data_IF_976354824819
#
_entry.id   IF_976354824819
#
_cell.length_a   1.000
_cell.length_b   1.000
_cell.length_c   1.000
_cell.angle_alpha   90.00
_cell.angle_beta   90.00
_cell.angle_gamma   90.00
#
_symmetry.space_group_name_H-M   'P 1'
#
loop_
_entity.id
_entity.type
_entity.pdbx_description
1 polymer ?
#
# COMPACT_ATOMS: atom_id res chain seq x y z
N UNK A 1 22.07 1.30 16.23
CA UNK A 1 21.58 2.37 14.87
C UNK A 1 19.72 3.32 15.01
N UNK A 2 20.65 4.39 15.33
CA UNK A 2 19.79 5.55 15.25
C UNK A 2 18.37 5.24 14.24
N UNK A 3 16.93 4.74 14.55
CA UNK A 3 16.35 5.05 13.67
C UNK A 3 15.95 6.46 13.11
N UNK A 4 15.71 6.35 11.43
CA UNK A 4 14.95 7.53 11.32
C UNK A 4 14.27 8.34 11.85
N UNK A 5 14.41 9.69 12.98
CA UNK A 5 13.45 9.99 13.50
C UNK A 5 12.09 11.03 12.35
N UNK A 6 11.64 9.79 11.88
CA UNK A 6 11.19 10.65 10.44
C UNK A 6 9.89 10.21 10.37
N UNK A 7 9.38 8.84 11.07
CA UNK A 7 7.65 8.38 10.77
C UNK A 7 6.95 8.75 12.02
N UNK A 8 6.54 9.97 11.25
CA UNK A 8 5.02 10.34 12.41
C UNK A 8 3.97 9.13 12.87
N UNK A 9 4.08 8.33 13.91
CA UNK A 9 3.83 7.27 14.03
C UNK A 9 2.20 7.09 13.84
N UNK A 10 1.18 8.06 14.49
CA UNK A 10 0.21 7.99 14.09
C UNK A 10 -0.10 8.19 12.61
N UNK A 11 0.28 8.47 11.61
CA UNK A 11 0.07 8.91 10.40
C UNK A 11 0.46 7.25 9.84
N UNK A 12 0.97 6.73 10.32
CA UNK A 12 2.11 5.65 9.56
C UNK A 12 1.04 4.90 10.19
N UNK A 13 0.66 4.43 11.75
CA UNK A 13 -0.11 3.47 12.10
C UNK A 13 -1.77 3.81 10.53
N UNK A 14 -2.45 4.73 10.97
CA UNK A 14 -3.64 5.30 9.82
C UNK A 14 -3.57 4.40 8.73
N UNK A 15 -2.52 4.99 7.98
CA UNK A 15 -2.14 4.24 6.75
C UNK A 15 -2.13 2.76 6.63
N UNK A 16 -1.57 2.26 7.67
CA UNK A 16 -1.09 1.03 8.01
C UNK A 16 -2.38 0.04 7.80
N UNK A 17 -3.47 0.73 8.97
CA UNK A 17 -4.70 -0.03 9.31
C UNK A 17 -5.17 0.53 7.96
N UNK A 18 -5.30 1.16 7.16
CA UNK A 18 -6.12 1.52 6.03
C UNK A 18 -5.88 1.04 4.61
N UNK A 19 -4.71 0.24 4.82
CA UNK A 19 -4.14 -0.23 3.65
C UNK A 19 -4.51 -1.75 4.34
N UNK A 20 -4.93 -2.41 5.12
CA UNK A 20 -4.98 -3.79 6.01
C UNK A 20 -6.43 -3.96 5.66
N UNK A 21 -7.83 -2.80 5.36
CA UNK A 21 -9.26 -2.68 5.32
C UNK A 21 -9.26 -3.08 3.60
N UNK A 22 -8.50 -2.29 3.07
CA UNK A 22 -8.23 -2.17 1.62
C UNK A 22 -7.94 -3.65 1.26
N UNK A 23 -6.90 -4.28 1.51
CA UNK A 23 -6.49 -5.30 1.40
C UNK A 23 -7.73 -7.14 1.36
N UNK A 24 -8.40 -6.34 2.54
CA UNK A 24 -9.18 -7.62 3.27
C UNK A 24 -10.71 -7.68 2.23
N UNK A 25 -10.53 -6.48 2.25
CA UNK A 25 -12.31 -5.76 1.18
C UNK A 25 -12.25 -6.46 -0.52
N UNK A 26 -10.65 -6.47 -0.55
CA UNK A 26 -10.51 -7.33 -2.08
C UNK A 26 -10.53 -8.81 -1.94
N UNK A 27 -10.11 -9.24 -0.93
CA UNK A 27 -9.63 -10.52 -0.38
C UNK A 27 -11.56 -11.08 -0.53
N UNK A 28 -12.28 -10.49 0.32
CA UNK A 28 -14.18 -10.60 0.32
C UNK A 28 -14.73 -10.62 -0.41
N UNK A 29 -14.26 -9.54 -1.53
CA UNK A 29 -14.78 -9.42 -2.68
C UNK A 29 -14.77 -10.45 -3.75
N UNK A 30 -13.66 -10.88 -3.94
CA UNK A 30 -13.22 -12.28 -5.14
C UNK A 30 -13.69 -13.86 -4.13
N UNK A 31 -13.37 -13.73 -2.91
CA UNK A 31 -14.04 -15.09 -2.17
C UNK A 31 -15.94 -15.44 -2.74
N UNK A 32 -16.38 -14.29 -2.69
CA UNK A 32 -17.64 -14.04 -2.93
C UNK A 32 -17.85 -14.29 -4.19
N UNK A 33 -17.22 -13.46 -5.03
CA UNK A 33 -17.52 -14.11 -6.65
C UNK A 33 -17.00 -15.16 -7.40
N UNK A 34 -16.57 -15.98 -6.24
CA UNK A 34 -15.57 -16.85 -6.60
C UNK A 34 -16.87 -18.55 -6.75
N UNK A 35 -17.27 -18.34 -5.63
CA UNK A 35 -18.76 -19.18 -6.00
C UNK A 35 -19.80 -19.53 -6.91
N UNK A 36 -19.72 -18.56 -7.73
CA UNK A 36 -20.30 -18.18 -8.76
C UNK A 36 -19.91 -18.02 -10.24
N UNK A 37 -18.43 -17.80 -10.34
CA UNK A 37 -18.05 -17.76 -11.80
C UNK A 37 -17.23 -19.13 -11.88
N UNK A 38 -17.02 -19.13 -13.55
CA UNK A 38 -16.37 -20.26 -13.52
C UNK A 38 -14.34 -19.83 -13.61
N UNK A 39 -13.91 -21.19 -13.33
CA UNK A 39 -12.60 -21.37 -13.17
C UNK A 39 -11.88 -20.11 -14.16
N UNK A 40 -11.75 -19.54 -15.48
CA UNK A 40 -11.38 -18.89 -16.27
C UNK A 40 -11.55 -17.64 -15.99
N UNK A 41 -13.20 -17.08 -15.68
CA UNK A 41 -13.63 -15.64 -14.93
C UNK A 41 -13.16 -15.57 -13.99
N UNK A 42 -12.80 -16.46 -12.90
CA UNK A 42 -12.28 -16.02 -11.30
C UNK A 42 -11.08 -15.87 -11.89
N UNK A 43 -10.12 -16.46 -12.76
CA UNK A 43 -8.48 -16.05 -13.17
C UNK A 43 -8.53 -14.67 -13.62
N UNK A 44 -9.15 -14.46 -14.43
CA UNK A 44 -9.55 -12.98 -15.31
C UNK A 44 -9.75 -11.81 -13.82
N UNK A 45 -11.16 -11.95 -12.96
CA UNK A 45 -11.52 -11.58 -12.39
C UNK A 45 -9.86 -10.85 -11.12
N UNK A 46 -9.49 -11.99 -10.31
CA UNK A 46 -8.59 -12.07 -9.80
C UNK A 46 -7.56 -11.32 -10.37
N UNK A 47 -7.09 -11.67 -11.59
CA UNK A 47 -5.64 -10.13 -12.11
C UNK A 47 -6.11 -9.06 -12.40
N UNK A 48 -7.39 -8.50 -12.39
CA UNK A 48 -7.76 -7.19 -12.94
C UNK A 48 -8.42 -6.48 -11.59
N UNK A 49 -8.60 -7.52 -10.19
CA UNK A 49 -8.68 -6.66 -8.96
C UNK A 49 -7.50 -6.73 -8.56
N UNK A 50 -6.46 -7.69 -8.44
CA UNK A 50 -4.92 -7.26 -8.23
C UNK A 50 -4.33 -5.92 -9.01
N UNK A 51 -5.01 -5.59 -9.60
CA UNK A 51 -4.00 -4.29 -10.81
C UNK A 51 -4.86 -3.08 -10.10
N UNK A 52 -6.23 -3.47 -9.56
CA UNK A 52 -6.88 -2.41 -9.41
C UNK A 52 -6.46 -2.08 -7.30
N UNK A 53 -6.10 -3.36 -6.94
CA UNK A 53 -5.65 -3.55 -5.62
C UNK A 53 -4.17 -2.35 -5.52
N UNK A 54 -3.40 -2.90 -6.36
CA UNK A 54 -1.59 -2.33 -6.57
C UNK A 54 -2.31 -0.74 -6.38
N UNK A 55 -3.22 -0.20 -7.18
CA UNK A 55 -3.07 1.24 -7.50
C UNK A 55 -4.00 2.05 -6.26
N UNK A 56 -4.83 1.25 -5.80
CA UNK A 56 -5.60 1.75 -4.69
C UNK A 56 -4.50 1.92 -3.33
N UNK A 57 -3.87 1.11 -3.33
CA UNK A 57 -2.10 1.07 -2.43
C UNK A 57 -1.37 1.96 -2.50
N UNK A 58 -1.09 2.26 -3.80
CA UNK A 58 -0.17 3.25 -4.64
C UNK A 58 -0.89 5.25 -4.13
N UNK A 59 -2.26 5.12 -4.43
CA UNK A 59 -2.84 6.08 -3.95
C UNK A 59 -3.20 6.74 -1.99
N UNK A 60 -3.36 5.53 -1.99
CA UNK A 60 -3.44 5.04 0.04
C UNK A 60 -1.59 5.93 0.53
N UNK A 61 -0.61 4.98 -0.53
CA UNK A 61 0.70 5.85 -0.22
C UNK A 61 0.96 7.09 -0.47
N UNK A 62 0.35 7.76 -1.57
CA UNK A 62 0.74 9.06 -1.99
C UNK A 62 -0.68 9.95 -0.71
N UNK A 63 -1.31 9.53 -0.36
CA UNK A 63 -2.13 10.50 0.46
C UNK A 63 -1.20 10.44 2.19
N UNK A 64 -0.68 9.56 2.87
CA UNK A 64 0.37 9.57 3.70
C UNK A 64 1.93 9.99 3.57
N UNK A 65 2.04 9.97 2.06
CA UNK A 65 3.31 10.63 1.54
C UNK A 65 3.14 12.23 1.93
N UNK A 66 2.18 12.79 1.55
CA UNK A 66 1.63 14.13 1.33
C UNK A 66 1.49 14.75 2.87
N UNK A 67 0.99 13.99 3.57
CA UNK A 67 0.22 13.96 4.84
C UNK A 67 2.15 13.93 5.72
N UNK A 68 2.79 13.23 5.47
CA UNK A 68 3.92 13.51 6.13
C UNK A 68 4.95 14.42 5.82
N UNK A 69 4.78 14.66 4.65
CA UNK A 69 5.43 16.36 3.94
C UNK A 69 5.20 16.92 4.18
N UNK A 70 3.96 17.34 4.35
CA UNK A 70 3.32 19.09 5.05
C UNK A 70 4.20 18.97 6.66
N UNK A 71 4.65 17.73 7.33
CA UNK A 71 4.88 17.87 8.86
C UNK A 71 5.97 17.79 8.96
N UNK A 72 7.25 17.78 8.01
CA UNK A 72 8.55 17.61 8.01
C UNK A 72 8.95 18.67 9.15
N UNK A 73 9.52 18.04 10.08
CA UNK A 73 10.12 19.30 10.90
C UNK A 73 11.63 19.49 10.81
N UNK A 74 12.50 18.14 10.43
CA UNK A 74 14.09 18.22 10.35
C UNK A 74 14.32 19.03 8.74
N UNK A 75 15.10 20.37 9.22
CA UNK A 75 15.43 20.65 7.83
C UNK A 75 16.38 20.23 6.82
N UNK A 76 17.03 19.29 7.11
CA UNK A 76 17.69 18.61 5.94
C UNK A 76 17.25 17.75 5.20
N UNK A 77 15.98 16.90 5.81
CA UNK A 77 15.09 16.64 4.99
C UNK A 77 13.99 17.14 4.29
N UNK A 78 14.05 17.97 4.22
CA UNK A 78 12.71 19.37 3.62
C UNK A 78 13.93 19.84 2.63
N UNK A 79 15.09 20.18 3.04
CA UNK A 79 15.75 20.67 1.38
C UNK A 79 16.20 19.19 0.82
N UNK A 80 16.25 18.01 1.09
CA UNK A 80 16.34 17.00 0.35
C UNK A 80 14.82 16.81 -0.83
N UNK A 81 13.59 16.97 0.24
CA UNK A 81 12.45 16.80 -0.31
C UNK A 81 12.59 17.75 -1.71
N UNK A 82 12.57 19.22 -1.28
CA UNK A 82 12.72 20.32 -2.17
C UNK A 82 13.33 19.99 -3.96
N UNK A 83 14.88 19.43 -3.38
CA UNK A 83 15.50 19.02 -4.58
C UNK A 83 15.47 18.19 -5.47
N UNK A 84 15.02 16.90 -4.65
CA UNK A 84 15.18 15.61 -5.47
C UNK A 84 13.69 14.92 -4.82
N UNK A 85 12.25 15.86 -5.16
CA UNK A 85 10.85 15.33 -4.41
C UNK A 85 10.87 13.72 -4.79
N UNK A 86 11.13 13.29 -6.46
CA UNK A 86 10.81 11.69 -6.58
C UNK A 86 11.65 11.17 -6.12
N UNK A 87 13.18 11.02 -5.55
CA UNK A 87 13.94 10.23 -4.66
C UNK A 87 13.53 10.68 -3.07
N UNK A 88 13.09 11.09 -2.72
CA UNK A 88 12.91 11.44 -1.45
C UNK A 88 11.86 10.71 -0.93
N UNK A 89 10.10 10.33 -2.70
CA UNK A 89 9.07 9.92 -2.04
C UNK A 89 9.53 8.58 -2.52
N UNK A 90 10.57 8.09 -3.35
CA UNK A 90 10.95 6.88 -3.24
C UNK A 90 11.53 5.99 -2.11
N UNK A 91 12.59 6.87 -1.68
CA UNK A 91 13.15 6.57 -0.40
C UNK A 91 12.15 6.26 1.12
N UNK A 92 10.95 7.08 0.93
CA UNK A 92 10.29 6.74 1.92
C UNK A 92 9.09 5.77 1.64
N UNK A 93 8.71 5.53 0.26
CA UNK A 93 8.21 4.22 -0.11
C UNK A 93 9.23 2.88 0.70
N UNK A 94 10.38 2.94 -0.01
CA UNK A 94 11.46 1.73 -0.06
C UNK A 94 11.67 1.57 1.89
N UNK A 95 11.66 2.19 2.46
CA UNK A 95 11.82 2.63 4.17
C UNK A 95 10.47 1.75 4.78
N UNK A 96 9.51 2.42 4.48
CA UNK A 96 8.29 1.19 4.60
C UNK A 96 8.10 0.20 3.83
N UNK A 97 8.37 -0.18 2.81
CA UNK A 97 8.47 -1.30 2.54
C UNK A 97 7.22 -2.27 2.62
N UNK A 98 5.66 -2.12 2.54
CA UNK A 98 4.74 -1.93 2.90
C UNK A 98 3.72 -2.84 2.01
N UNK A 99 4.58 -2.11 0.31
CA UNK A 99 3.44 -2.60 -0.62
C UNK A 99 3.67 -4.60 -0.92
N UNK A 100 4.87 -5.13 -1.20
CA UNK A 100 5.35 -6.36 -1.01
C UNK A 100 4.40 -7.12 0.22
N UNK A 101 4.08 -6.36 0.99
CA UNK A 101 3.09 -7.16 2.68
C UNK A 101 1.85 -7.44 2.04
N UNK A 102 1.09 -6.17 1.37
CA UNK A 102 -0.01 -6.42 1.16
C UNK A 102 -0.49 -6.93 -0.12
N UNK A 103 0.31 -7.07 -1.12
CA UNK A 103 0.20 -7.76 -2.38
C UNK A 103 0.10 -9.55 -1.98
N UNK A 104 1.07 -9.55 -0.82
CA UNK A 104 1.47 -10.89 -0.43
C UNK A 104 0.13 -11.46 0.22
N UNK A 105 -0.31 -10.31 1.18
CA UNK A 105 -1.42 -10.96 1.72
C UNK A 105 -2.67 -11.07 0.89
N UNK A 106 -2.78 -10.13 -0.09
CA UNK A 106 -4.30 -10.99 -0.81
C UNK A 106 -3.83 -12.21 -1.42
N UNK A 107 -2.83 -12.39 -2.01
CA UNK A 107 -2.47 -13.50 -2.84
C UNK A 107 -2.20 -14.80 -1.97
N UNK A 108 -2.07 -14.85 -0.45
CA UNK A 108 -2.33 -16.03 0.28
C UNK A 108 -3.88 -15.89 0.24
N UNK A 109 -4.31 -14.71 0.23
CA UNK A 109 -5.65 -14.98 1.03
C UNK A 109 -6.85 -15.28 -0.21
N UNK A 110 -6.11 -15.77 -1.66
CA UNK A 110 -7.11 -15.83 -2.52
C UNK A 110 -6.27 -17.65 -2.80
N UNK A 111 -4.77 -17.78 -2.60
CA UNK A 111 -4.79 -18.84 -3.37
C UNK A 111 -5.83 -20.39 -3.29
N UNK A 112 -6.47 -20.10 -2.34
CA UNK A 112 -7.25 -21.51 -1.94
C UNK A 112 -8.00 -21.54 -2.97
N UNK A 113 -8.22 -20.13 -3.84
CA UNK A 113 -9.79 -20.43 -4.56
C UNK A 113 -9.03 -20.92 -6.03
N UNK A 114 -8.29 -21.11 -6.73
CA UNK A 114 -7.60 -21.47 -7.71
C UNK A 114 -7.33 -22.99 -7.88
#
# INVERSE_FOLDING_TARGET
>A
MEQPLFIFHEAYEKYRLKNHVIVNNYISLIKKESETLSKNDLLELIKIKKDNLIKELLDSFNVFYDECSENITNERAKEAQKEKPLLFKKYIRDFINEDEYYVSLFEKGINHLL
#
